data_IF_410989553768
#
_entry.id   IF_410989553768
#
_cell.length_a   1.000
_cell.length_b   1.000
_cell.length_c   1.000
_cell.angle_alpha   90.00
_cell.angle_beta   90.00
_cell.angle_gamma   90.00
#
_symmetry.space_group_name_H-M   'P 1'
#
loop_
_entity.id
_entity.type
_entity.pdbx_description
1 polymer ?
#
# COMPACT_ATOMS: atom_id res chain seq x y z
N UNK A 1 5.94 1.59 18.56
CA UNK A 1 5.61 2.45 17.31
C UNK A 1 5.15 0.90 16.70
N UNK A 2 3.89 0.67 16.30
CA UNK A 2 3.23 -0.53 15.85
C UNK A 2 3.50 -1.40 14.60
N UNK A 3 4.56 -0.14 13.82
CA UNK A 3 5.25 -1.77 12.65
C UNK A 3 5.89 -2.71 13.30
N UNK A 4 6.57 -2.54 14.53
CA UNK A 4 7.15 -3.81 14.84
C UNK A 4 6.55 -4.75 14.80
N UNK A 5 5.44 -5.01 15.28
CA UNK A 5 4.65 -5.90 15.85
C UNK A 5 3.61 -6.67 14.61
N UNK A 6 3.74 -6.03 13.33
CA UNK A 6 3.57 -6.50 12.15
C UNK A 6 4.63 -6.24 10.99
N UNK A 7 5.80 -5.88 11.22
CA UNK A 7 6.87 -6.28 10.49
C UNK A 7 6.92 -7.86 9.87
N UNK A 8 6.78 -8.95 10.90
CA UNK A 8 6.98 -10.19 10.07
C UNK A 8 5.54 -10.17 9.49
N UNK A 9 4.60 -9.92 8.91
CA UNK A 9 3.80 -9.39 7.91
C UNK A 9 4.37 -9.92 6.64
N UNK A 10 3.80 -10.32 5.60
CA UNK A 10 4.18 -10.55 4.00
C UNK A 10 3.89 -9.18 3.64
N UNK A 11 5.14 -8.35 3.01
CA UNK A 11 4.73 -7.07 2.18
C UNK A 11 4.25 -5.94 3.23
N UNK A 12 5.22 -5.55 4.00
CA UNK A 12 5.01 -4.46 5.29
C UNK A 12 5.48 -3.33 4.53
N UNK A 13 4.23 -2.46 5.01
CA UNK A 13 4.36 -1.03 4.21
C UNK A 13 4.37 -0.38 5.45
N UNK A 14 5.33 0.90 5.13
CA UNK A 14 4.92 2.30 6.39
C UNK A 14 5.24 3.33 5.73
N UNK A 15 4.30 4.21 5.60
CA UNK A 15 4.28 5.29 5.21
C UNK A 15 4.52 6.50 6.12
N UNK A 16 5.28 7.12 6.38
CA UNK A 16 6.01 7.91 7.70
C UNK A 16 5.81 9.41 7.42
N UNK A 17 4.67 10.21 8.04
CA UNK A 17 4.80 11.25 7.67
C UNK A 17 5.92 12.46 8.25
N UNK A 18 6.86 12.10 8.71
CA UNK A 18 8.14 12.77 8.96
C UNK A 18 8.14 13.95 9.93
N UNK A 19 6.53 14.45 10.15
CA UNK A 19 6.73 16.11 10.94
C UNK A 19 6.15 15.49 12.13
N UNK A 20 5.69 16.54 13.29
CA UNK A 20 5.66 16.45 14.24
C UNK A 20 3.76 16.37 14.48
N UNK A 21 3.37 16.44 13.44
CA UNK A 21 1.77 16.54 12.99
C UNK A 21 1.98 15.89 11.87
N UNK A 22 0.96 14.81 11.74
CA UNK A 22 0.35 13.56 10.49
C UNK A 22 0.01 12.77 11.14
N UNK A 23 0.13 11.75 10.31
CA UNK A 23 -0.72 10.38 10.11
C UNK A 23 0.03 9.59 9.94
N UNK A 24 0.64 8.64 10.58
CA UNK A 24 1.37 7.58 10.13
C UNK A 24 0.80 6.36 9.53
N UNK A 25 1.00 5.37 8.67
CA UNK A 25 -0.10 4.56 7.81
C UNK A 25 1.16 2.53 7.58
N UNK A 26 0.48 2.33 8.90
CA UNK A 26 1.19 0.53 8.12
C UNK A 26 0.11 0.36 8.25
N UNK A 27 0.72 -1.06 6.61
CA UNK A 27 -0.21 -2.03 5.97
C UNK A 27 1.09 -3.37 5.96
N UNK A 28 -0.19 -4.90 6.04
CA UNK A 28 0.47 -5.72 5.25
C UNK A 28 -0.18 -6.91 4.80
N UNK A 29 -0.01 -7.53 4.64
CA UNK A 29 -0.34 -8.94 4.24
C UNK A 29 -1.28 -8.21 2.95
N UNK A 30 -0.77 -8.04 1.69
CA UNK A 30 -1.93 -7.74 0.92
C UNK A 30 -2.53 -8.59 0.23
N UNK A 31 -3.83 -8.85 -0.53
CA UNK A 31 -5.07 -9.44 -1.23
C UNK A 31 -3.81 -9.91 -2.26
N UNK A 32 -3.61 -11.22 -2.17
CA UNK A 32 -2.33 -12.25 -3.30
C UNK A 32 -3.17 -11.97 -4.57
N UNK A 33 -4.15 -11.86 -5.38
CA UNK A 33 -4.60 -11.35 -6.46
C UNK A 33 -4.53 -9.88 -6.78
N UNK A 34 -4.35 -9.01 -6.00
CA UNK A 34 -4.57 -7.74 -6.52
C UNK A 34 -3.00 -7.47 -5.83
N UNK A 35 -2.11 -7.00 -6.65
CA UNK A 35 -1.11 -7.18 -6.85
C UNK A 35 -0.13 -6.51 -8.39
N UNK A 36 0.05 -5.58 -8.68
CA UNK A 36 0.49 -5.32 -9.83
C UNK A 36 2.07 -4.73 -9.77
N UNK A 37 3.00 -5.23 -10.96
CA UNK A 37 4.14 -5.24 -11.19
C UNK A 37 4.98 -4.76 -12.81
N UNK A 38 5.44 -3.73 -12.29
CA UNK A 38 6.37 -3.34 -13.53
C UNK A 38 7.67 -3.57 -13.30
N UNK A 39 8.09 -4.03 -14.55
CA UNK A 39 9.53 -4.72 -14.93
C UNK A 39 10.77 -3.39 -14.53
N UNK A 40 11.95 -3.99 -14.23
CA UNK A 40 12.89 -3.43 -14.12
C UNK A 40 13.37 -2.18 -15.89
N UNK A 41 13.24 -2.39 -16.80
CA UNK A 41 13.41 -1.64 -18.20
C UNK A 41 11.81 -1.76 -19.11
N UNK A 42 10.75 -0.97 -18.41
CA UNK A 42 9.72 -0.89 -19.07
C UNK A 42 9.67 -0.75 -20.27
N UNK A 43 8.90 -1.07 -21.28
CA UNK A 43 8.24 -0.37 -22.31
C UNK A 43 7.14 0.83 -21.87
N UNK A 44 7.11 1.41 -23.33
CA UNK A 44 5.63 2.46 -22.58
C UNK A 44 4.45 1.71 -23.14
N UNK A 45 4.55 1.22 -23.91
CA UNK A 45 3.25 -0.32 -23.97
C UNK A 45 2.68 -1.16 -22.32
N UNK A 46 4.39 -1.28 -21.97
CA UNK A 46 3.90 -2.00 -20.58
C UNK A 46 3.80 -0.76 -19.54
N UNK A 47 4.32 0.42 -19.57
CA UNK A 47 3.71 1.50 -18.50
C UNK A 47 2.21 1.86 -18.47
N UNK A 48 2.16 2.06 -19.93
CA UNK A 48 0.45 1.99 -19.84
C UNK A 48 -0.36 1.19 -19.77
N UNK A 49 -0.38 -0.36 -19.99
CA UNK A 49 -1.24 -1.37 -19.71
C UNK A 49 -1.18 -1.28 -17.92
N UNK A 50 0.55 -1.35 -17.27
CA UNK A 50 0.36 -1.05 -15.48
C UNK A 50 -0.71 0.05 -15.32
N UNK A 51 -0.95 1.05 -15.53
CA UNK A 51 -1.95 2.20 -14.84
C UNK A 51 -3.06 2.20 -15.29
N UNK A 52 -3.53 1.50 -16.75
CA UNK A 52 -4.55 1.01 -16.97
C UNK A 52 -5.19 0.16 -15.73
N UNK A 53 -3.92 -1.04 -15.64
CA UNK A 53 -4.71 -2.06 -14.74
C UNK A 53 -4.91 -1.48 -13.59
N UNK A 54 -3.79 -0.37 -12.90
CA UNK A 54 -4.53 -0.19 -11.43
C UNK A 54 -5.00 0.93 -11.52
N UNK A 55 -6.11 1.21 -12.52
CA UNK A 55 -7.00 1.99 -12.82
C UNK A 55 -8.36 0.81 -12.63
N UNK A 56 -8.47 -0.07 -13.31
CA UNK A 56 -9.39 -1.38 -13.12
C UNK A 56 -9.21 -1.64 -11.79
N UNK A 57 -8.36 -1.92 -11.35
CA UNK A 57 -8.18 -2.38 -9.74
C UNK A 57 -8.98 -2.04 -9.00
N UNK A 58 -8.27 -0.08 -8.64
CA UNK A 58 -9.40 0.87 -8.15
C UNK A 58 -10.39 0.83 -8.08
N UNK A 59 -11.19 1.03 -9.43
CA UNK A 59 -12.56 0.96 -9.81
C UNK A 59 -13.13 -0.42 -9.14
N UNK A 60 -12.63 -1.16 -8.80
CA UNK A 60 -13.45 -2.60 -8.92
C UNK A 60 -13.71 -2.36 -7.19
N UNK A 61 -13.02 -1.47 -6.56
CA UNK A 61 -13.31 -1.63 -5.20
C UNK A 61 -14.60 -1.07 -4.24
N UNK A 62 -14.64 -1.59 -3.26
CA UNK A 62 -16.14 -1.89 -2.82
C UNK A 62 -15.98 0.12 -2.28
N UNK A 63 -17.31 0.42 -2.28
CA UNK A 63 -18.16 2.17 -1.83
C UNK A 63 -17.26 2.24 -0.35
N UNK A 64 -16.87 3.14 -0.16
CA UNK A 64 -16.51 3.65 1.17
C UNK A 64 -17.55 4.18 1.78
N UNK A 65 -17.52 3.96 2.97
CA UNK A 65 -18.65 4.34 3.71
C UNK A 65 -18.18 5.78 4.46
N UNK A 66 -19.23 6.62 4.71
CA UNK A 66 -18.84 8.13 5.36
C UNK A 66 -17.89 8.52 6.64
N UNK A 67 -17.70 7.27 7.43
CA UNK A 67 -16.87 7.07 8.07
C UNK A 67 -15.51 6.92 8.02
N UNK A 68 -15.13 6.20 7.20
CA UNK A 68 -14.30 5.59 6.16
C UNK A 68 -13.67 7.17 5.29
N UNK A 69 -14.39 7.43 4.47
CA UNK A 69 -14.16 8.77 3.66
C UNK A 69 -13.37 10.36 4.46
N UNK A 70 -13.34 10.06 5.98
CA UNK A 70 -12.64 11.51 6.62
C UNK A 70 -11.46 10.46 7.09
N UNK A 71 -10.96 9.55 6.60
CA UNK A 71 -9.49 8.95 6.85
C UNK A 71 -8.73 9.10 5.54
N UNK A 72 -7.47 9.12 5.91
CA UNK A 72 -6.84 9.46 4.76
C UNK A 72 -6.60 8.13 3.91
N UNK A 73 -6.46 6.94 4.44
CA UNK A 73 -6.78 5.53 3.78
C UNK A 73 -7.73 4.53 4.63
N UNK A 74 -8.39 4.30 3.71
CA UNK A 74 -9.47 3.05 4.63
C UNK A 74 -9.21 1.57 4.07
N UNK A 75 -8.43 1.30 3.58
CA UNK A 75 -7.66 0.16 2.38
C UNK A 75 -7.35 0.29 1.12
N UNK A 76 -6.68 0.07 0.22
CA UNK A 76 -6.64 0.78 -1.28
C UNK A 76 -5.04 -0.02 -1.52
N UNK A 77 -4.96 1.13 -2.43
CA UNK A 77 -3.22 0.78 -3.20
C UNK A 77 -2.31 1.32 -3.09
N UNK A 78 -1.22 0.31 -1.77
CA UNK A 78 -0.34 1.13 -1.74
C UNK A 78 0.93 0.33 -2.49
N UNK A 79 2.01 1.37 -2.99
CA UNK A 79 3.46 0.63 -3.70
C UNK A 79 4.47 1.82 -3.97
N UNK A 80 5.47 1.44 -5.12
CA UNK A 80 6.39 1.98 -5.14
C UNK A 80 6.40 2.24 -6.69
N UNK A 81 5.92 3.34 -7.30
CA UNK A 81 6.45 3.86 -8.50
C UNK A 81 7.68 4.35 -8.39
N UNK A 82 8.88 3.69 -8.95
CA UNK A 82 10.36 3.70 -9.00
C UNK A 82 10.83 4.93 -10.15
N UNK A 83 11.74 5.74 -10.49
CA UNK A 83 12.04 6.74 -11.35
C UNK A 83 11.54 5.62 -12.84
N UNK A 84 12.39 4.55 -13.35
CA UNK A 84 12.44 4.11 -14.47
C UNK A 84 11.33 3.80 -14.69
N UNK A 85 9.85 3.51 -13.89
CA UNK A 85 8.72 3.73 -14.78
C UNK A 85 8.36 4.89 -15.47
N UNK A 86 8.77 5.67 -15.24
CA UNK A 86 8.23 7.54 -16.28
C UNK A 86 9.35 7.39 -17.45
N UNK A 87 10.76 7.06 -17.66
CA UNK A 87 11.53 6.75 -18.35
C UNK A 87 11.14 6.46 -20.41
N UNK A 88 10.15 5.38 -20.04
CA UNK A 88 9.19 5.90 -21.58
C UNK A 88 8.26 6.25 -22.01
N UNK A 89 7.59 6.93 -20.85
CA UNK A 89 6.78 8.11 -21.11
C UNK A 89 7.71 9.56 -21.56
N UNK A 90 9.07 9.43 -21.47
CA UNK A 90 9.92 10.98 -21.96
C UNK A 90 10.53 10.06 -23.32
N UNK A 91 10.28 9.21 -23.50
CA UNK A 91 11.12 8.73 -24.74
C UNK A 91 12.29 7.84 -24.55
N UNK A 92 12.58 7.86 -23.34
CA UNK A 92 14.30 7.37 -22.82
C UNK A 92 13.86 5.82 -22.27
N UNK A 93 14.74 5.18 -23.06
CA UNK A 93 14.97 3.53 -22.66
C UNK A 93 15.46 3.40 -21.01
N UNK A 94 14.57 2.51 -20.33
CA UNK A 94 14.48 2.30 -19.36
C UNK A 94 15.94 1.43 -19.17
N UNK A 95 16.45 1.54 -17.86
CA UNK A 95 17.51 1.78 -17.09
C UNK A 95 17.74 0.20 -16.53
N UNK A 96 18.07 -0.94 -16.69
CA UNK A 96 18.02 -2.09 -15.40
C UNK A 96 19.28 -1.63 -14.56
N UNK A 97 19.15 -1.53 -13.63
CA UNK A 97 20.18 -1.09 -12.37
C UNK A 97 20.75 -2.38 -12.00
N UNK A 98 21.73 -2.38 -11.59
CA UNK A 98 22.77 -3.46 -11.35
C UNK A 98 21.63 -4.58 -10.45
N UNK A 99 20.69 -3.99 -9.31
CA UNK A 99 19.21 -4.45 -8.59
C UNK A 99 18.17 -4.85 -9.79
N UNK A 100 17.60 -5.90 -10.30
CA UNK A 100 16.54 -5.74 -10.33
C UNK A 100 15.24 -5.55 -10.02
N UNK A 101 15.41 -4.83 -9.19
CA UNK A 101 14.06 -4.30 -8.65
C UNK A 101 12.99 -3.69 -9.37
N UNK A 102 11.56 -4.13 -9.09
CA UNK A 102 10.69 -3.41 -10.47
C UNK A 102 10.66 -2.27 -10.67
N UNK A 103 10.02 -1.33 -11.51
CA UNK A 103 10.19 0.18 -11.81
C UNK A 103 8.74 0.37 -11.00
N UNK A 104 7.61 -0.39 -11.00
CA UNK A 104 6.76 -0.50 -9.93
C UNK A 104 6.21 -1.46 -9.54
N UNK A 105 5.73 -1.41 -8.38
CA UNK A 105 5.46 -2.19 -7.49
C UNK A 105 4.49 -2.04 -6.91
N UNK A 106 3.00 -2.32 -6.49
CA UNK A 106 1.89 -2.48 -6.21
C UNK A 106 0.54 -3.13 -5.34
N UNK A 107 0.40 -3.15 -4.28
CA UNK A 107 -0.45 -3.98 -3.68
C UNK A 107 -2.05 -3.39 -3.42
N UNK A 108 -2.90 -3.96 -3.22
CA UNK A 108 -3.65 -4.16 -2.18
C UNK A 108 -4.22 -4.36 -0.68
N UNK A 109 -4.14 -3.28 -0.01
CA UNK A 109 -4.19 -3.77 1.38
C UNK A 109 -5.10 -3.77 1.81
N UNK A 110 -5.89 -5.04 2.35
CA UNK A 110 -7.39 -4.83 2.75
C UNK A 110 -8.06 -3.63 4.15
N UNK A 111 -6.69 -3.73 4.72
CA UNK A 111 -6.48 -2.86 6.15
C UNK A 111 -5.34 -2.39 6.65
N UNK A 112 -5.47 -0.92 7.32
CA UNK A 112 -4.25 -0.12 7.87
C UNK A 112 -4.45 0.36 9.29
N UNK A 113 -3.00 0.08 9.82
CA UNK A 113 -3.17 1.08 11.54
C UNK A 113 -2.35 2.15 10.61
N UNK A 114 -3.61 3.23 11.03
CA UNK A 114 -3.26 4.89 11.03
C UNK A 114 -3.23 5.20 12.77
N UNK A 115 -1.37 5.84 12.77
CA UNK A 115 -1.77 6.23 14.02
C UNK A 115 -1.22 7.93 14.12
N UNK A 116 -2.13 8.49 14.98
CA UNK A 116 -1.88 10.02 15.09
C UNK A 116 -1.07 10.18 15.60
N UNK A 117 -0.10 11.25 15.61
CA UNK A 117 0.95 11.35 16.28
C UNK A 117 1.05 12.16 17.56
N UNK A 118 -0.18 13.57 17.14
CA UNK A 118 -0.41 14.64 17.89
C UNK A 118 -1.52 14.37 18.90
N UNK A 119 -2.26 12.93 18.26
CA UNK A 119 -3.19 12.86 19.57
C UNK A 119 -2.31 11.49 20.25
N UNK A 120 -1.84 10.81 20.04
CA UNK A 120 -1.21 9.22 20.47
C UNK A 120 -2.39 8.30 20.77
N UNK A 121 -3.23 8.53 19.23
CA UNK A 121 -4.25 7.60 19.40
C UNK A 121 -3.70 6.80 18.08
N UNK A 122 -4.15 5.48 17.44
CA UNK A 122 -4.00 4.45 16.95
C UNK A 122 -5.57 3.59 16.33
N UNK A 123 -5.90 3.50 15.39
CA UNK A 123 -7.17 3.27 14.76
C UNK A 123 -6.63 1.95 13.94
N UNK A 124 -7.13 0.97 14.26
CA UNK A 124 -7.40 -0.32 12.80
C UNK A 124 -8.36 -0.05 11.72
N UNK A 125 -8.10 0.16 10.62
CA UNK A 125 -9.11 0.80 10.04
C UNK A 125 -9.29 -0.75 8.62
N UNK A 126 -10.05 -1.98 8.73
CA UNK A 126 -10.23 -2.76 7.74
C UNK A 126 -11.61 -2.48 6.90
N UNK A 127 -11.10 -2.63 5.51
CA UNK A 127 -12.70 -2.99 4.54
C UNK A 127 -13.10 -3.80 5.14
N UNK A 128 -14.62 -4.00 5.14
CA UNK A 128 -15.47 -4.86 4.80
C UNK A 128 -14.90 -6.08 3.65
N UNK A 129 -15.33 -7.40 4.87
CA UNK A 129 -14.45 -8.88 4.12
C UNK A 129 -13.30 -9.17 4.37
N UNK A 130 -13.15 -8.25 5.30
CA UNK A 130 -11.53 -8.70 5.82
C UNK A 130 -11.69 -9.86 6.96
N UNK A 131 -11.42 -11.06 6.49
CA UNK A 131 -11.80 -12.59 7.75
C UNK A 131 -11.44 -11.98 9.32
N UNK A 132 -12.40 -12.56 9.76
CA UNK A 132 -12.62 -12.44 11.02
C UNK A 132 -11.42 -12.78 11.66
N UNK A 133 -10.51 -13.77 11.41
CA UNK A 133 -9.24 -14.61 11.37
C UNK A 133 -8.30 -13.72 11.96
N UNK A 134 -7.83 -12.86 10.40
CA UNK A 134 -7.14 -11.91 10.07
C UNK A 134 -6.82 -10.44 11.16
N UNK A 135 -8.27 -10.22 11.02
CA UNK A 135 -8.88 -9.05 11.91
C UNK A 135 -8.18 -9.23 13.69
N UNK A 136 -8.73 -10.85 14.01
CA UNK A 136 -8.32 -10.84 15.40
C UNK A 136 -6.52 -11.15 15.47
N UNK A 137 -5.91 -11.51 14.70
CA UNK A 137 -4.63 -11.65 14.90
C UNK A 137 -3.89 -10.00 15.09
N UNK A 138 -4.19 -9.37 13.92
CA UNK A 138 -4.10 -8.19 14.07
C UNK A 138 -4.21 -7.24 15.36
N UNK A 139 -5.31 -7.66 15.80
CA UNK A 139 -6.12 -6.76 17.18
C UNK A 139 -5.24 -7.41 18.27
N UNK A 140 -4.67 -8.69 18.62
CA UNK A 140 -3.77 -9.10 19.26
C UNK A 140 -2.52 -8.94 19.20
N UNK A 141 -1.78 -8.92 18.25
CA UNK A 141 -0.52 -8.12 18.13
C UNK A 141 -0.20 -6.52 18.49
N UNK A 142 -1.47 -5.61 17.99
CA UNK A 142 -1.52 -4.08 18.38
C UNK A 142 -1.79 -4.50 20.26
N UNK A 143 -2.49 -5.26 20.76
CA UNK A 143 -2.70 -5.09 22.15
C UNK A 143 -1.36 -6.05 22.63
N UNK A 144 -0.63 -6.56 22.70
CA UNK A 144 1.00 -7.37 22.78
C UNK A 144 1.99 -5.66 23.43
N UNK A 145 2.11 -6.12 24.84
CA UNK A 145 3.25 -4.58 25.26
C UNK A 145 4.09 -4.87 24.65
#
# INVERSE_FOLDING_TARGET
MHYRCLADLPDPVLLDSGADHGLDLVAAAPLANRSLRLPAAPTSAAVAGFFAALETLHADRPAVDDARTRLPFAGGLVGLVGYDAALPLHGLAGRAGPAAAPAALVHEYPWAVLQDRARREAWLVARPGVAPALRRDLLARLHAP
#
